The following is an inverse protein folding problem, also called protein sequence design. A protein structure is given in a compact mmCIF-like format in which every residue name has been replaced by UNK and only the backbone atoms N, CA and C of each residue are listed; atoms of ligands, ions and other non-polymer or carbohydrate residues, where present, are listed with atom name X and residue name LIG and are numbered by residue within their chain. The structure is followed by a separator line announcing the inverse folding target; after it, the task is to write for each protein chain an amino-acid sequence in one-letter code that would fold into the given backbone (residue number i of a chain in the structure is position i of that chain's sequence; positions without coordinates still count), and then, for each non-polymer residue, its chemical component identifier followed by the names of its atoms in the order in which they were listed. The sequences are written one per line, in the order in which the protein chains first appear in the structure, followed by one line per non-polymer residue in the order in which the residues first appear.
data_IF_150012166625
#
_entry.id   IF_150012166625
#
_cell.length_a   1.000
_cell.length_b   1.000
_cell.length_c   1.000
_cell.angle_alpha   90.00
_cell.angle_beta   90.00
_cell.angle_gamma   90.00
#
_symmetry.space_group_name_H-M   'P 1'
#
loop_
_entity.id
_entity.type
_entity.pdbx_description
1 polymer ?
#
# COMPACT_ATOMS: atom_id res chain seq x y z
N UNK A 1 -51.50 -45.02 21.29
CA UNK A 1 -50.76 -45.07 19.47
C UNK A 1 -51.31 -43.56 19.30
N UNK A 2 -52.00 -42.42 19.02
CA UNK A 2 -51.86 -41.30 18.82
C UNK A 2 -50.80 -40.76 19.73
N UNK A 3 -50.28 -40.87 20.94
CA UNK A 3 -49.33 -39.78 21.63
C UNK A 3 -47.72 -40.17 20.89
N UNK A 4 -47.61 -41.66 20.24
CA UNK A 4 -46.44 -41.88 19.67
C UNK A 4 -46.08 -41.25 18.39
N UNK A 5 -47.30 -40.75 17.76
CA UNK A 5 -47.40 -40.66 16.47
C UNK A 5 -47.10 -38.94 16.57
N UNK A 6 -47.72 -38.03 17.71
CA UNK A 6 -47.70 -36.77 18.31
C UNK A 6 -45.77 -36.29 18.20
N UNK A 7 -45.10 -37.15 18.83
CA UNK A 7 -43.73 -37.22 19.58
C UNK A 7 -42.70 -36.83 18.68
N UNK A 8 -43.06 -38.40 17.28
CA UNK A 8 -42.38 -38.57 16.55
C UNK A 8 -42.35 -37.36 15.11
N UNK A 9 -43.63 -36.76 14.84
CA UNK A 9 -43.61 -35.38 13.92
C UNK A 9 -42.99 -34.24 14.72
N UNK A 10 -42.73 -33.75 16.04
CA UNK A 10 -41.84 -32.79 16.73
C UNK A 10 -40.43 -33.25 16.31
N UNK A 11 -39.91 -34.55 16.47
CA UNK A 11 -38.60 -34.91 16.29
C UNK A 11 -38.03 -34.51 15.11
N UNK A 12 -38.89 -34.79 14.23
CA UNK A 12 -38.93 -34.50 12.62
C UNK A 12 -38.88 -32.89 12.48
N UNK A 13 -39.94 -32.38 12.76
CA UNK A 13 -39.57 -30.99 12.31
C UNK A 13 -38.61 -30.44 12.83
N UNK A 14 -38.14 -30.20 14.63
CA UNK A 14 -36.93 -29.95 14.61
C UNK A 14 -35.96 -30.36 14.61
N UNK A 15 -35.72 -31.29 13.91
CA UNK A 15 -34.29 -31.40 13.56
C UNK A 15 -34.37 -30.99 11.70
N UNK A 16 -35.43 -31.19 10.90
CA UNK A 16 -35.28 -30.12 9.96
C UNK A 16 -34.89 -28.66 10.14
N UNK A 17 -35.26 -27.71 10.90
CA UNK A 17 -35.16 -26.22 11.09
C UNK A 17 -33.96 -26.63 11.97
N UNK A 18 -33.19 -27.28 12.82
CA UNK A 18 -31.80 -27.25 12.71
C UNK A 18 -31.09 -27.27 12.12
N UNK A 19 -31.49 -28.21 11.02
CA UNK A 19 -30.58 -28.45 9.57
C UNK A 19 -30.47 -27.16 8.62
N UNK A 20 -31.62 -26.87 8.86
CA UNK A 20 -31.55 -25.24 7.97
C UNK A 20 -31.43 -24.27 8.14
N UNK A 21 -31.11 -23.97 9.59
CA UNK A 21 -30.56 -23.01 10.35
C UNK A 21 -28.46 -23.29 10.51
N UNK A 22 -28.29 -24.54 10.84
CA UNK A 22 -27.31 -24.69 10.58
C UNK A 22 -26.29 -24.56 8.99
N UNK A 23 -26.93 -25.02 7.99
CA UNK A 23 -27.24 -24.60 7.00
C UNK A 23 -26.60 -22.94 6.16
N UNK A 24 -27.87 -22.31 6.79
CA UNK A 24 -27.50 -20.78 6.26
C UNK A 24 -26.63 -20.31 7.11
N UNK A 25 -26.17 -20.90 8.78
CA UNK A 25 -25.09 -19.92 9.49
C UNK A 25 -23.66 -20.75 8.60
N UNK A 26 -23.76 -22.16 8.15
CA UNK A 26 -22.23 -22.35 7.16
C UNK A 26 -22.11 -21.30 5.71
N UNK A 27 -23.06 -21.56 5.48
CA UNK A 27 -23.04 -20.18 4.16
C UNK A 27 -22.86 -18.87 4.69
N UNK A 28 -23.02 -18.55 5.56
CA UNK A 28 -22.45 -16.66 6.19
C UNK A 28 -21.67 -17.11 6.32
N UNK A 29 -21.09 -18.12 7.15
CA UNK A 29 -19.41 -17.90 7.55
C UNK A 29 -18.62 -18.08 6.05
N UNK A 30 -19.03 -19.03 5.21
CA UNK A 30 -18.35 -19.10 4.12
C UNK A 30 -18.09 -17.66 3.02
N UNK A 31 -19.29 -16.65 3.12
CA UNK A 31 -19.20 -15.84 2.21
C UNK A 31 -18.37 -14.71 2.82
N UNK A 32 -18.29 -14.74 4.63
CA UNK A 32 -17.36 -13.90 5.29
C UNK A 32 -16.31 -14.15 5.06
N UNK A 33 -15.73 -15.55 5.10
CA UNK A 33 -14.18 -15.97 4.59
C UNK A 33 -14.17 -15.42 3.45
N UNK A 34 -15.06 -15.68 2.36
CA UNK A 34 -14.21 -15.10 1.06
C UNK A 34 -14.29 -13.88 0.51
N UNK A 35 -14.93 -12.99 1.16
CA UNK A 35 -14.93 -11.58 1.09
C UNK A 35 -13.21 -10.83 2.20
N UNK A 36 -13.22 -11.63 3.12
CA UNK A 36 -12.35 -10.98 4.15
C UNK A 36 -11.07 -11.67 3.06
N UNK A 37 -10.97 -12.78 2.72
CA UNK A 37 -9.85 -13.23 1.74
C UNK A 37 -9.36 -12.34 0.18
N UNK A 38 -10.41 -11.53 -0.35
CA UNK A 38 -10.47 -10.89 -0.84
C UNK A 38 -10.33 -9.58 -0.90
N UNK A 39 -10.93 -8.69 0.38
CA UNK A 39 -10.66 -7.53 1.03
C UNK A 39 -8.77 -7.81 1.45
N UNK A 40 -8.18 -9.02 1.98
CA UNK A 40 -6.76 -9.11 2.20
C UNK A 40 -5.96 -9.26 1.13
N UNK A 41 -6.39 -9.93 -0.38
CA UNK A 41 -5.73 -9.63 -1.37
C UNK A 41 -5.53 -8.20 -1.90
N UNK A 42 -6.97 -7.70 -1.90
CA UNK A 42 -7.26 -6.06 -2.69
C UNK A 42 -6.54 -5.12 -1.43
N UNK A 43 -6.26 -5.13 -0.40
CA UNK A 43 -5.37 -4.75 0.28
C UNK A 43 -4.13 -4.85 -0.04
N UNK A 44 -3.54 -5.97 -0.18
CA UNK A 44 -2.47 -6.58 -0.66
C UNK A 44 -2.12 -5.88 -2.06
N UNK A 45 -2.48 -5.72 -3.22
CA UNK A 45 -2.56 -4.92 -4.53
C UNK A 45 -2.32 -3.59 -4.34
N UNK A 46 -3.59 -2.55 -3.23
CA UNK A 46 -3.05 -1.64 -3.19
C UNK A 46 -1.81 -1.14 -2.42
N UNK A 47 -0.95 -1.98 -1.32
CA UNK A 47 0.25 -2.01 -0.77
C UNK A 47 1.50 -2.24 -1.70
N UNK A 48 1.18 -3.25 -2.68
CA UNK A 48 2.05 -3.27 -3.45
C UNK A 48 2.11 -1.81 -4.77
N UNK A 49 1.54 -1.62 -4.75
CA UNK A 49 1.54 -0.06 -5.81
C UNK A 49 2.11 1.11 -5.25
N UNK A 50 1.70 0.79 -3.80
CA UNK A 50 2.30 2.13 -3.13
C UNK A 50 3.75 1.96 -2.85
N UNK A 51 4.30 1.40 -2.99
CA UNK A 51 5.87 0.97 -2.08
C UNK A 51 6.57 -0.32 -3.25
N UNK A 52 7.66 0.15 -3.29
CA UNK A 52 8.91 -0.98 -4.26
C UNK A 52 9.21 -2.12 -3.33
N UNK A 53 8.81 -1.96 -2.20
CA UNK A 53 8.97 -2.86 -1.24
C UNK A 53 7.61 -3.58 -0.40
N UNK A 54 6.86 -3.15 -1.71
CA UNK A 54 5.34 -3.50 -1.18
C UNK A 54 5.36 -4.62 -1.59
N UNK A 55 5.63 -5.15 -2.26
CA UNK A 55 5.73 -6.54 -3.04
C UNK A 55 5.82 -7.81 -2.34
N UNK A 56 6.92 -7.49 -0.91
CA UNK A 56 7.07 -8.29 -0.13
C UNK A 56 5.97 -8.50 0.60
N UNK A 57 5.04 -7.66 0.94
CA UNK A 57 3.58 -7.69 1.75
C UNK A 57 2.82 -8.66 1.31
N UNK A 58 2.36 -9.11 0.03
CA UNK A 58 2.03 -9.92 -1.22
C UNK A 58 2.96 -11.61 -0.58
N UNK A 59 3.67 -11.45 -0.38
CA UNK A 59 4.41 -12.55 0.06
C UNK A 59 4.03 -12.98 1.78
N UNK A 60 3.85 -12.21 2.15
CA UNK A 60 3.20 -12.50 3.49
C UNK A 60 1.46 -12.48 3.88
N UNK A 61 0.96 -11.66 2.72
CA UNK A 61 -0.37 -12.10 2.48
C UNK A 61 -0.60 -13.81 2.48
N UNK A 62 0.06 -13.97 0.84
CA UNK A 62 -0.18 -15.19 0.38
C UNK A 62 -0.95 -16.68 1.25
N UNK A 63 -0.23 -16.29 2.95
CA UNK A 63 -0.63 -17.65 3.47
C UNK A 63 -2.05 -17.63 4.27
N UNK A 64 -2.25 -15.94 4.52
CA UNK A 64 -3.15 -15.80 5.00
C UNK A 64 -4.26 -15.67 4.14
N UNK A 65 -4.01 -15.56 2.61
CA UNK A 65 -5.20 -15.93 1.59
C UNK A 65 -5.39 -17.44 1.70
N UNK A 66 -4.76 -18.08 1.59
CA UNK A 66 -4.81 -19.57 1.22
C UNK A 66 -5.07 -20.37 2.35
N UNK A 67 -5.32 -19.64 3.49
CA UNK A 67 -5.48 -20.17 4.84
C UNK A 67 -6.78 -20.09 4.56
N UNK A 68 -7.42 -18.69 4.27
CA UNK A 68 -8.91 -18.03 4.91
C UNK A 68 -9.61 -19.46 3.39
N UNK A 69 -8.77 -19.17 2.12
CA UNK A 69 -9.03 -19.84 0.85
C UNK A 69 -9.73 -21.55 1.58
N UNK A 70 -8.90 -22.39 2.29
CA UNK A 70 -8.49 -23.46 2.67
C UNK A 70 -10.30 -24.10 3.41
N UNK A 71 -10.10 -22.92 4.51
CA UNK A 71 -11.16 -23.22 5.12
C UNK A 71 -12.72 -23.09 4.85
N UNK A 72 -12.64 -22.13 3.54
CA UNK A 72 -13.04 -21.52 3.36
C UNK A 72 -14.44 -22.93 2.44
N UNK A 73 -13.10 -23.86 1.40
CA UNK A 73 -13.67 -24.88 1.16
C UNK A 73 -13.70 -26.08 1.64
N UNK A 74 -13.12 -25.92 2.65
CA UNK A 74 -13.47 -27.30 3.76
C UNK A 74 -14.79 -27.01 4.22
N UNK A 75 -15.91 -25.75 4.62
CA UNK A 75 -17.05 -25.75 4.85
C UNK A 75 -17.67 -25.87 3.74
N UNK A 76 -17.32 -25.78 2.21
CA UNK A 76 -18.18 -26.15 1.03
C UNK A 76 -18.18 -27.47 1.35
N UNK A 77 -17.10 -28.40 1.78
CA UNK A 77 -17.19 -30.02 1.52
C UNK A 77 -18.43 -30.22 2.51
N UNK A 78 -18.45 -29.71 4.05
CA UNK A 78 -19.22 -30.30 5.00
C UNK A 78 -20.83 -30.09 4.56
N UNK A 79 -21.31 -28.96 3.62
CA UNK A 79 -22.65 -28.71 3.28
C UNK A 79 -23.38 -29.93 2.65
N UNK A 80 -22.53 -30.54 1.94
CA UNK A 80 -23.07 -31.91 1.93
C UNK A 80 -24.08 -31.65 0.24
N UNK A 81 -24.20 -30.60 -0.21
CA UNK A 81 -25.21 -30.07 -1.19
C UNK A 81 -24.06 -30.24 -2.19
N UNK A 82 -23.79 -31.15 -3.47
CA UNK A 82 -23.51 -31.41 -4.45
C UNK A 82 -24.20 -30.22 -5.95
N UNK A 83 -24.34 -29.08 -5.14
CA UNK A 83 -24.91 -27.96 -5.64
C UNK A 83 -23.53 -26.67 -6.37
N UNK A 84 -24.06 -25.79 -7.02
CA UNK A 84 -23.16 -24.63 -7.94
C UNK A 84 -22.32 -24.61 -6.73
N UNK A 85 -22.41 -24.31 -5.08
CA UNK A 85 -22.04 -23.53 -3.94
C UNK A 85 -20.68 -23.88 -3.82
N UNK A 86 -20.43 -25.33 -4.14
CA UNK A 86 -18.70 -25.91 -4.19
C UNK A 86 -17.81 -25.64 -4.87
N UNK A 87 -18.39 -25.17 -6.19
CA UNK A 87 -17.16 -24.24 -7.48
C UNK A 87 -16.76 -23.06 -7.12
N UNK A 88 -17.31 -22.40 -6.57
CA UNK A 88 -17.27 -21.01 -6.11
C UNK A 88 -15.89 -20.52 -5.25
N UNK A 89 -15.39 -21.89 -4.23
CA UNK A 89 -14.23 -21.69 -3.80
C UNK A 89 -12.65 -22.03 -4.78
N UNK A 90 -13.47 -22.98 -5.54
CA UNK A 90 -12.59 -23.94 -6.41
C UNK A 90 -12.15 -22.56 -7.72
N UNK A 91 -13.31 -21.91 -7.61
CA UNK A 91 -12.99 -21.13 -8.82
C UNK A 91 -12.35 -19.70 -7.86
N UNK A 92 -12.50 -19.14 -7.18
CA UNK A 92 -11.89 -17.84 -6.45
C UNK A 92 -10.03 -18.26 -6.37
N UNK A 93 -9.98 -19.32 -5.59
CA UNK A 93 -8.56 -19.94 -5.52
C UNK A 93 -8.10 -20.70 -6.73
N UNK A 94 -8.41 -20.74 -7.81
CA UNK A 94 -7.76 -21.11 -9.28
C UNK A 94 -8.04 -19.82 -9.99
N UNK A 95 -8.59 -18.56 -10.00
CA UNK A 95 -8.04 -17.32 -10.51
C UNK A 95 -7.29 -16.62 -9.79
N UNK A 96 -7.05 -16.65 -8.09
CA UNK A 96 -6.19 -16.43 -7.58
C UNK A 96 -4.70 -17.12 -7.76
N UNK A 97 -4.97 -18.22 -7.72
CA UNK A 97 -3.31 -19.61 -8.10
C UNK A 97 -2.75 -18.60 -9.92
N UNK A 98 -3.71 -18.58 -10.77
CA UNK A 98 -3.81 -18.41 -12.08
C UNK A 98 -2.92 -16.72 -12.19
N UNK A 99 -3.80 -15.90 -11.48
CA UNK A 99 -3.12 -14.49 -11.21
C UNK A 99 -1.35 -14.43 -11.08
N UNK A 100 -1.42 -15.20 -9.77
CA UNK A 100 0.40 -15.46 -9.29
C UNK A 100 1.24 -16.08 -10.69
N UNK A 101 0.35 -17.05 -10.98
CA UNK A 101 1.12 -18.10 -12.01
C UNK A 101 1.81 -16.95 -13.16
N UNK A 102 0.59 -16.47 -13.71
CA UNK A 102 0.38 -15.20 -15.07
C UNK A 102 2.00 -13.96 -14.23
N UNK A 103 2.41 -13.53 -13.41
CA UNK A 103 2.93 -13.08 -13.11
C UNK A 103 4.27 -13.40 -13.41
N UNK A 104 4.40 -14.47 -13.22
CA UNK A 104 5.56 -14.93 -13.35
C UNK A 104 6.20 -15.74 -14.99
N UNK A 105 4.81 -15.70 -16.09
CA UNK A 105 5.23 -16.10 -17.11
C UNK A 105 5.56 -14.80 -17.98
N UNK A 106 6.87 -14.85 -18.83
CA UNK A 106 6.82 -14.02 -19.67
C UNK A 106 5.82 -13.69 -21.00
N UNK A 107 5.16 -12.77 -20.98
CA UNK A 107 4.06 -12.00 -21.87
C UNK A 107 2.61 -12.28 -21.42
N UNK A 108 2.53 -12.87 -20.39
CA UNK A 108 1.08 -13.66 -19.44
C UNK A 108 1.08 -12.52 -18.22
N UNK A 109 2.65 -12.08 -17.98
CA UNK A 109 1.83 -10.43 -16.87
C UNK A 109 1.45 -9.57 -16.88
N UNK A 110 0.69 -8.96 -18.55
CA UNK A 110 0.30 -8.16 -18.68
C UNK A 110 -1.20 -8.34 -18.11
N UNK A 111 -1.54 -9.85 -17.96
CA UNK A 111 -2.88 -9.51 -16.95
C UNK A 111 -2.64 -9.14 -15.44
N UNK A 112 -1.90 -9.45 -14.63
CA UNK A 112 -1.75 -8.91 -13.39
C UNK A 112 -1.48 -7.37 -13.41
N UNK A 113 -0.64 -6.93 -14.36
CA UNK A 113 -0.58 -5.68 -14.48
C UNK A 113 -1.76 -4.68 -14.60
N UNK A 114 -2.45 -5.08 -15.71
CA UNK A 114 -3.46 -4.84 -16.34
C UNK A 114 -4.87 -5.02 -14.81
N UNK A 115 -4.69 -5.50 -14.16
CA UNK A 115 -5.67 -5.67 -13.12
C UNK A 115 -5.02 -5.10 -11.97
N UNK A 116 -3.61 -4.59 -11.59
CA UNK A 116 -2.94 -3.62 -10.73
C UNK A 116 -3.73 -2.45 -10.99
N UNK A 117 -3.44 -2.08 -11.99
CA UNK A 117 -3.52 -0.48 -12.86
C UNK A 117 -5.00 -0.63 -12.64
N UNK A 118 -5.67 -1.12 -13.04
CA UNK A 118 -7.27 -1.20 -12.36
C UNK A 118 -7.92 -0.70 -11.06
N UNK A 119 -7.25 -1.44 -10.22
CA UNK A 119 -7.01 -1.67 -9.24
C UNK A 119 -6.43 -0.17 -8.13
N UNK A 120 -4.99 0.35 -8.94
CA UNK A 120 -4.54 1.77 -8.35
C UNK A 120 -5.93 2.85 -9.27
N UNK A 121 -6.07 2.56 -10.38
CA UNK A 121 -7.32 3.74 -10.62
C UNK A 121 -8.39 3.59 -9.94
N UNK A 122 -8.86 2.69 -9.57
CA UNK A 122 -10.15 2.82 -8.85
C UNK A 122 -10.17 3.56 -7.43
N UNK A 123 -8.66 2.89 -6.65
CA UNK A 123 -8.23 3.95 -5.70
C UNK A 123 -7.82 5.51 -5.87
N UNK A 124 -7.46 5.92 -6.68
CA UNK A 124 -7.31 7.22 -7.50
C UNK A 124 -8.74 7.97 -7.41
N UNK A 125 -9.74 7.34 -8.52
CA UNK A 125 -11.07 7.75 -8.57
C UNK A 125 -11.83 7.78 -7.30
N UNK A 126 -11.43 6.90 -6.34
CA UNK A 126 -11.89 7.18 -5.05
C UNK A 126 -11.90 8.01 -3.77
N UNK A 127 -10.30 7.83 -3.45
CA UNK A 127 -9.52 9.05 -2.63
C UNK A 127 -8.95 10.44 -3.72
N UNK A 128 -9.20 10.12 -4.54
CA UNK A 128 -8.19 12.00 -5.64
C UNK A 128 -7.05 11.67 -5.95
N UNK A 129 -6.49 10.96 -5.04
CA UNK A 129 -5.06 10.69 -4.85
C UNK A 129 -4.36 8.58 -5.05
N UNK A 130 -3.00 8.52 -6.30
CA UNK A 130 -3.11 7.35 -5.77
C UNK A 130 -2.68 6.52 -4.94
N UNK A 131 -2.69 5.63 -4.69
CA UNK A 131 -2.01 4.48 -3.44
C UNK A 131 -0.63 4.89 -3.41
N UNK A 132 0.30 5.17 -3.98
CA UNK A 132 1.67 5.86 -3.90
C UNK A 132 1.38 7.09 -3.32
N UNK A 133 1.03 8.32 -3.62
CA UNK A 133 0.95 9.74 -3.17
C UNK A 133 0.53 9.32 -1.66
N UNK A 134 -1.08 8.59 -1.27
CA UNK A 134 -1.90 8.55 -0.30
C UNK A 134 -1.44 7.81 0.78
N UNK A 135 -0.05 6.77 0.46
CA UNK A 135 0.24 5.92 1.76
C UNK A 135 1.62 7.15 2.24
N UNK A 136 2.36 7.74 0.97
CA UNK A 136 3.29 8.65 1.17
C UNK A 136 3.35 9.71 2.15
N UNK A 137 2.15 10.15 1.98
CA UNK A 137 1.87 11.42 2.56
C UNK A 137 1.62 11.23 3.84
N UNK A 138 1.15 9.84 4.16
CA UNK A 138 0.49 9.61 5.77
C UNK A 138 1.46 8.97 6.68
N UNK A 139 2.45 8.82 6.30
CA UNK A 139 3.71 8.31 7.52
C UNK A 139 4.96 8.73 6.82
N UNK A 140 5.47 9.38 8.30
CA UNK A 140 6.85 9.06 8.40
C UNK A 140 7.40 10.82 7.99
N UNK A 141 7.66 11.31 7.13
CA UNK A 141 8.96 12.03 7.04
C UNK A 141 8.67 13.84 7.76
N UNK A 142 7.53 14.36 7.18
CA UNK A 142 6.89 15.72 7.81
C UNK A 142 6.58 15.77 9.25
N UNK A 143 6.29 14.28 10.07
CA UNK A 143 6.08 14.10 11.46
C UNK A 143 7.39 13.98 12.10
N UNK A 144 8.09 13.27 11.38
CA UNK A 144 9.51 12.94 12.04
C UNK A 144 10.45 14.33 11.67
N UNK A 145 10.28 14.77 10.93
CA UNK A 145 11.05 16.56 10.82
C UNK A 145 10.59 17.21 11.73
N UNK A 146 9.30 17.66 12.18
CA UNK A 146 8.35 17.86 13.00
C UNK A 146 8.91 17.79 14.32
N UNK A 147 8.69 16.24 14.52
CA UNK A 147 9.68 15.95 16.17
C UNK A 147 11.40 15.96 16.41
N UNK A 148 11.48 16.19 15.11
CA UNK A 148 13.05 16.43 15.39
C UNK A 148 13.67 17.87 15.77
N UNK A 149 13.11 18.41 14.72
CA UNK A 149 12.48 20.22 15.13
C UNK A 149 12.32 20.59 16.46
N UNK A 150 11.43 19.55 17.41
CA UNK A 150 10.92 20.29 18.58
C UNK A 150 12.03 19.67 19.38
N UNK A 151 12.99 18.71 19.35
CA UNK A 151 14.38 18.57 20.11
C UNK A 151 14.98 19.55 20.07
N UNK A 152 15.71 19.72 18.58
CA UNK A 152 16.23 20.74 18.47
C UNK A 152 15.90 21.84 17.53
N UNK A 153 15.46 22.59 18.45
CA UNK A 153 14.95 23.84 17.20
C UNK A 153 15.49 24.76 16.37
N UNK A 154 16.76 24.81 16.59
CA UNK A 154 17.94 25.77 16.20
C UNK A 154 18.79 24.25 15.05
N UNK A 155 18.68 23.42 14.86
CA UNK A 155 19.11 22.61 14.21
C UNK A 155 18.27 21.32 13.71
N UNK A 156 18.44 20.53 12.21
CA UNK A 156 18.06 19.31 11.98
C UNK A 156 18.82 18.75 11.28
N UNK A 157 18.95 17.78 11.47
CA UNK A 157 19.63 16.31 11.16
C UNK A 157 19.24 15.50 10.67
N UNK A 158 18.84 15.34 8.73
CA UNK A 158 17.86 14.53 8.15
C UNK A 158 18.56 12.96 8.13
N UNK A 159 19.90 12.54 8.55
CA UNK A 159 20.55 11.39 8.74
C UNK A 159 20.07 11.08 9.57
N UNK A 160 19.50 11.89 10.64
CA UNK A 160 19.11 11.06 11.83
C UNK A 160 17.52 10.85 12.38
N UNK A 161 16.40 11.23 10.83
CA UNK A 161 15.47 11.25 10.82
C UNK A 161 15.32 10.00 11.11
N UNK A 162 14.73 9.30 11.75
CA UNK A 162 14.47 7.23 11.69
C UNK A 162 13.28 6.85 10.69
N UNK A 163 13.50 7.38 9.75
CA UNK A 163 12.89 6.81 8.03
C UNK A 163 13.28 5.54 7.68
N UNK A 164 12.12 4.56 7.56
CA UNK A 164 12.11 3.54 6.93
C UNK A 164 13.57 2.49 5.76
N UNK A 165 13.15 3.84 4.85
CA UNK A 165 13.99 3.43 3.58
C UNK A 165 15.56 3.64 3.57
N UNK A 166 16.13 3.17 3.06
CA UNK A 166 17.75 2.75 3.10
C UNK A 166 18.22 4.04 2.10
N UNK A 167 19.13 4.88 2.77
CA UNK A 167 19.50 5.90 1.80
C UNK A 167 20.95 6.24 2.42
N UNK A 168 21.81 7.06 1.14
CA UNK A 168 23.72 7.43 1.37
C UNK A 168 23.56 9.37 0.72
N UNK A 169 22.61 9.35 0.09
CA UNK A 169 22.36 10.71 -0.23
C UNK A 169 21.36 10.93 -0.18
N UNK A 170 21.03 12.28 -0.17
CA UNK A 170 19.93 13.42 -0.46
C UNK A 170 20.21 14.37 -1.51
N UNK A 171 19.86 14.73 -2.53
CA UNK A 171 19.41 16.34 -3.45
C UNK A 171 17.88 16.57 -2.97
N UNK A 172 18.17 18.05 -2.96
CA UNK A 172 16.87 18.59 -2.75
C UNK A 172 17.04 19.70 -4.25
N UNK A 173 15.56 19.44 -4.47
CA UNK A 173 15.68 20.29 -5.88
C UNK A 173 14.32 21.51 -5.26
N UNK A 174 14.73 22.52 -6.07
CA UNK A 174 14.05 24.12 -5.85
C UNK A 174 12.56 23.76 -7.05
N UNK A 175 11.67 24.70 -6.71
CA UNK A 175 10.27 25.03 -7.77
C UNK A 175 10.86 25.03 -8.89
N UNK A 176 10.33 24.06 -9.79
CA UNK A 176 10.41 24.10 -11.00
C UNK A 176 11.50 23.64 -11.83
N UNK A 177 11.90 22.90 -11.25
CA UNK A 177 13.17 21.42 -11.50
C UNK A 177 12.20 20.79 -12.65
N UNK A 178 12.85 20.86 -13.72
CA UNK A 178 12.77 19.46 -14.85
C UNK A 178 13.70 18.45 -15.35
N UNK A 179 13.31 17.63 -15.45
CA UNK A 179 13.88 16.75 -15.80
C UNK A 179 15.40 16.52 -16.31
N UNK A 180 15.73 17.88 -16.96
CA UNK A 180 17.14 18.27 -17.41
C UNK A 180 18.13 18.48 -16.34
N UNK A 181 17.14 19.32 -15.80
CA UNK A 181 18.40 19.79 -14.20
C UNK A 181 18.67 18.88 -13.31
N UNK A 182 17.56 18.07 -13.43
CA UNK A 182 17.75 16.87 -12.38
C UNK A 182 18.46 16.07 -12.58
N UNK A 183 18.69 15.84 -13.92
CA UNK A 183 19.55 14.93 -14.48
C UNK A 183 21.07 15.40 -14.34
N UNK A 184 21.70 17.00 -14.26
CA UNK A 184 22.68 17.58 -13.84
C UNK A 184 22.98 17.23 -12.59
N UNK A 185 22.37 17.31 -11.54
CA UNK A 185 22.47 16.96 -10.27
C UNK A 185 22.13 15.66 -9.84
N UNK A 186 21.42 14.88 -9.89
CA UNK A 186 21.66 13.74 -10.55
C UNK A 186 22.74 12.48 -10.69
N UNK A 187 22.83 13.13 -12.08
CA UNK A 187 23.73 12.03 -12.77
C UNK A 187 23.04 10.62 -13.07
N UNK A 188 21.91 10.76 -13.00
CA UNK A 188 21.55 9.80 -13.15
C UNK A 188 20.34 10.55 -14.42
N UNK A 189 19.39 9.58 -15.33
CA UNK A 189 18.50 9.61 -15.94
C UNK A 189 17.10 8.63 -15.51
N UNK A 190 16.64 10.13 -14.87
CA UNK A 190 15.41 9.71 -13.96
C UNK A 190 14.01 11.29 -13.92
N UNK A 191 13.14 10.41 -14.70
CA UNK A 191 12.34 10.99 -14.81
C UNK A 191 10.84 12.36 -12.83
N UNK A 192 11.53 13.11 -13.14
CA UNK A 192 11.44 14.06 -11.63
C UNK A 192 9.71 14.20 -11.96
N UNK A 193 9.57 14.65 -13.26
CA UNK A 193 8.73 15.47 -13.90
C UNK A 193 6.99 14.37 -12.80
N UNK A 194 7.41 13.34 -13.60
CA UNK A 194 6.19 11.89 -13.17
C UNK A 194 6.62 11.64 -12.05
N UNK A 195 7.52 12.12 -11.41
CA UNK A 195 7.21 11.50 -9.86
C UNK A 195 7.01 12.62 -8.79
N UNK A 196 7.20 13.46 -9.06
CA UNK A 196 6.80 14.73 -7.86
C UNK A 196 6.39 15.86 -9.10
N UNK A 197 5.75 16.67 -8.45
CA UNK A 197 4.67 17.92 -8.13
C UNK A 197 6.17 19.28 -8.58
N UNK A 198 7.27 18.66 -8.45
CA UNK A 198 7.88 20.14 -8.27
C UNK A 198 8.27 21.06 -9.39
N UNK A 199 7.92 20.59 -10.79
CA UNK A 199 7.80 20.77 -12.32
C UNK A 199 6.93 22.08 -12.57
N UNK A 200 6.09 22.15 -11.52
CA UNK A 200 4.64 23.00 -11.61
C UNK A 200 4.15 23.45 -10.52
N UNK A 201 4.91 23.63 -9.12
CA UNK A 201 4.51 23.94 -7.75
C UNK A 201 5.58 24.64 -7.39
N UNK A 202 5.49 25.67 -6.76
CA UNK A 202 6.36 27.09 -5.95
C UNK A 202 6.13 26.44 -4.65
N UNK A 203 5.37 25.95 -4.06
CA UNK A 203 4.71 25.09 -2.84
C UNK A 203 5.62 24.20 -2.14
N UNK A 204 6.54 23.28 -3.42
CA UNK A 204 7.01 22.66 -2.72
C UNK A 204 8.85 22.53 -2.90
N UNK A 205 9.06 21.69 -1.81
CA UNK A 205 10.92 21.41 -2.25
C UNK A 205 10.58 19.64 -2.39
N UNK A 206 11.88 19.31 -3.71
CA UNK A 206 11.57 17.57 -3.97
C UNK A 206 12.69 17.24 -3.06
N UNK A 207 12.85 16.65 -2.26
CA UNK A 207 13.61 15.83 -1.95
C UNK A 207 14.15 14.33 -2.14
N UNK A 208 15.09 14.11 -2.69
CA UNK A 208 15.12 12.80 -3.73
C UNK A 208 16.18 12.15 -2.23
N UNK A 209 15.70 10.96 -2.31
CA UNK A 209 16.79 10.25 -1.38
C UNK A 209 17.63 8.83 -2.60
N UNK A 210 18.44 9.05 -2.54
CA UNK A 210 19.64 8.13 -3.47
C UNK A 210 19.61 7.17 -2.12
N UNK A 211 20.26 5.87 -2.88
CA UNK A 211 21.06 4.94 -2.45
C UNK A 211 21.75 3.84 -3.26
N UNK A 212 22.96 3.74 -3.24
CA UNK A 212 23.98 3.04 -3.87
C UNK A 212 24.03 3.42 -5.14
N UNK A 213 23.95 4.69 -5.75
CA UNK A 213 23.83 5.41 -6.75
C UNK A 213 22.38 5.47 -7.71
N UNK A 214 21.44 4.87 -6.82
CA UNK A 214 19.88 4.79 -7.32
C UNK A 214 18.90 5.64 -6.76
N UNK A 215 17.78 5.78 -6.97
CA UNK A 215 16.54 6.77 -6.53
C UNK A 215 16.14 5.39 -5.58
N UNK A 216 16.03 5.96 -4.37
CA UNK A 216 15.14 4.74 -3.14
C UNK A 216 13.77 5.52 -3.12
N UNK A 217 13.72 6.67 -2.95
CA UNK A 217 12.83 7.60 -2.80
C UNK A 217 12.65 9.06 -3.11
N UNK A 218 11.15 9.60 -3.36
CA UNK A 218 11.12 11.04 -3.51
C UNK A 218 10.90 11.59 -2.23
N UNK A 219 10.24 12.57 -1.76
CA UNK A 219 9.94 13.37 -0.91
C UNK A 219 9.56 15.17 -1.53
N UNK A 220 8.04 15.64 -1.75
CA UNK A 220 7.43 16.52 -1.51
C UNK A 220 7.10 17.01 -0.74
N UNK A 221 8.26 17.52 0.13
CA UNK A 221 8.21 18.54 0.69
C UNK A 221 7.09 20.07 0.92
N UNK A 222 6.01 20.27 1.47
CA UNK A 222 5.89 21.89 1.45
C UNK A 222 6.50 22.89 1.88
N UNK A 223 7.08 23.89 1.11
CA UNK A 223 8.16 25.01 1.68
C UNK A 223 7.42 25.81 3.01
N UNK A 224 5.88 25.67 3.20
CA UNK A 224 5.32 26.03 4.48
C UNK A 224 5.79 25.57 5.67
N UNK A 225 6.47 23.72 6.14
CA UNK A 225 6.89 23.18 6.85
C UNK A 225 8.28 23.45 6.55
N UNK A 226 8.75 23.23 5.53
CA UNK A 226 10.41 23.43 5.64
C UNK A 226 10.81 24.22 4.39
N UNK A 227 11.65 25.19 4.29
CA UNK A 227 12.14 25.57 2.88
C UNK A 227 13.92 25.70 3.24
N UNK A 228 14.53 25.12 1.73
CA UNK A 228 15.87 25.31 1.74
C UNK A 228 16.60 26.37 1.18
N UNK A 229 17.87 26.83 1.69
CA UNK A 229 18.07 27.90 0.94
C UNK A 229 19.55 27.10 0.03
N UNK A 230 19.92 26.39 0.40
CA UNK A 230 20.67 25.73 -0.42
C UNK A 230 19.49 24.75 -1.56
N UNK A 231 19.53 25.16 -2.93
CA UNK A 231 18.77 23.86 -3.43
C UNK A 231 19.40 23.63 -5.24
N UNK A 232 18.88 22.28 -5.54
CA UNK A 232 19.79 21.79 -6.41
C UNK A 232 21.48 21.16 -6.00
N UNK A 233 21.36 20.31 -5.17
CA UNK A 233 22.39 19.87 -4.68
C UNK A 233 22.47 19.34 -3.94
N UNK A 234 23.10 18.01 -3.74
CA UNK A 234 23.44 16.68 -3.12
C UNK A 234 24.01 16.88 -1.51
N UNK A 235 24.05 15.92 -0.62
CA UNK A 235 24.27 15.91 0.59
C UNK A 235 24.45 14.26 0.58
N UNK A 236 25.63 14.09 1.33
CA UNK A 236 25.93 12.45 2.11
C UNK A 236 25.44 12.65 3.35
N UNK A 237 24.49 11.37 3.49
CA UNK A 237 23.91 11.10 4.71
C UNK A 237 24.62 12.23 5.95
N UNK A 238 25.95 11.83 6.43
CA UNK A 238 26.36 12.02 7.62
C UNK A 238 26.80 13.75 7.60
N UNK A 239 26.16 14.42 6.56
CA UNK A 239 26.34 16.22 5.97
C UNK A 239 25.13 16.61 5.95
N UNK A 240 23.84 15.54 5.64
CA UNK A 240 22.87 16.31 5.51
C UNK A 240 22.02 17.10 6.60
N UNK A 241 22.84 17.31 7.65
CA UNK A 241 22.61 18.60 9.02
C UNK A 241 22.46 20.63 8.44
N UNK A 242 21.53 20.99 8.81
CA UNK A 242 21.43 22.21 8.20
C UNK A 242 20.98 22.80 9.85
N UNK A 243 21.41 24.18 9.46
CA UNK A 243 20.73 25.11 10.85
C UNK A 243 19.63 26.20 10.68
N UNK A 244 18.84 25.78 11.39
CA UNK A 244 17.21 26.27 11.64
C UNK A 244 17.78 27.82 11.66
N UNK A 245 16.99 28.76 10.54
CA UNK A 245 16.54 29.85 10.90
C UNK A 245 14.59 30.50 10.50
N UNK A 246 14.58 31.36 11.23
CA UNK A 246 13.16 31.77 10.38
C UNK A 246 13.19 32.85 9.40
N UNK A 247 12.23 32.98 8.46
CA UNK A 247 12.25 34.10 7.62
C UNK A 247 11.54 35.20 8.25
N UNK A 248 11.29 36.37 8.28
CA UNK A 248 10.67 37.33 8.50
C UNK A 248 8.79 37.10 8.13
N UNK A 249 8.55 35.99 7.61
CA UNK A 249 7.30 35.32 8.34
C UNK A 249 7.11 34.25 8.51
N UNK A 250 7.83 34.02 9.75
CA UNK A 250 7.77 33.03 10.47
C UNK A 250 8.36 31.51 9.84
N UNK A 251 8.51 31.65 8.21
CA UNK A 251 8.93 30.11 7.99
C UNK A 251 10.66 29.81 7.97
N UNK A 252 10.08 28.74 8.40
CA UNK A 252 11.44 27.63 8.65
C UNK A 252 12.11 27.55 7.64
N UNK A 253 13.56 27.85 7.61
CA UNK A 253 14.23 27.93 6.66
C UNK A 253 15.61 27.01 7.15
N UNK A 254 16.01 26.08 6.18
CA UNK A 254 17.18 25.16 6.35
C UNK A 254 18.49 25.63 5.74
N UNK A 255 19.46 26.23 6.01
CA UNK A 255 20.81 26.50 5.37
C UNK A 255 21.81 25.23 5.76
#
# INVERSE_FOLDING_TARGET
MSECLERAGDLYVSNRIRREVISRLFLIIFFVLQIAAFIVFLFSCVVTLSDAQGALIFIFSLPVIALLLSLSWAIARKMGNGGSLERWPKLSASCLVLFFVFSWIPGLNVVPDAFLDLVGKSFQLALGKTPYVYFKERNSFAQLLDRELGKQPNRVDLGLLGVSFAWDHVCVFGPYTNNAQAREVLHIDWNIEERSEIGHSDSINSLVFLFEGKVSTVIDLRRAIADFKSVDRCWDRRQAAFQVTHDPNNRTIFN
#
